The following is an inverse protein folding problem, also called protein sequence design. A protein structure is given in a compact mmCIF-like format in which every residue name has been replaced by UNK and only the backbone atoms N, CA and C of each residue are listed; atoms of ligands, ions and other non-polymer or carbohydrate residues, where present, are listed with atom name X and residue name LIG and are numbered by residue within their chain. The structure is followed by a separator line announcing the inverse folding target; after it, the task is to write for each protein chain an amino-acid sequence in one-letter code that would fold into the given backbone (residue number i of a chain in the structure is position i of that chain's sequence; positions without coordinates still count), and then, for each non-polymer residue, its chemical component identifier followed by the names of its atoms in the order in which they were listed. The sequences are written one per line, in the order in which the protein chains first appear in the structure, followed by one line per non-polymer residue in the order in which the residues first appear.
data_IF_066218437485
#
_entry.id   IF_066218437485
#
_cell.length_a   1.000
_cell.length_b   1.000
_cell.length_c   1.000
_cell.angle_alpha   90.00
_cell.angle_beta   90.00
_cell.angle_gamma   90.00
#
_symmetry.space_group_name_H-M   'P 1'
#
loop_
_entity.id
_entity.type
_entity.pdbx_description
1 polymer ?
#
# COMPACT_ATOMS: atom_id res chain seq x y z
N UNK A 1 2.99 23.62 4.64
CA UNK A 1 2.51 22.03 4.86
C UNK A 1 1.85 22.02 3.68
N UNK A 2 0.36 22.59 3.21
CA UNK A 2 -0.88 23.39 2.50
C UNK A 2 -0.31 23.29 1.11
N UNK A 3 0.77 23.73 0.66
CA UNK A 3 1.29 24.04 -0.50
C UNK A 3 2.24 22.68 -1.12
N UNK A 4 2.76 22.04 -0.13
CA UNK A 4 3.71 20.90 -0.66
C UNK A 4 2.20 19.57 -0.52
N UNK A 5 0.91 19.79 -0.01
CA UNK A 5 -0.17 19.03 -0.49
C UNK A 5 -0.82 19.25 -1.39
N UNK A 6 -0.74 20.81 -2.08
CA UNK A 6 -1.22 20.75 -3.56
C UNK A 6 -0.41 20.36 -4.71
N UNK A 7 1.07 20.62 -4.08
CA UNK A 7 1.81 20.61 -5.31
C UNK A 7 1.79 18.98 -5.11
N UNK A 8 1.77 18.01 -4.43
CA UNK A 8 2.20 16.91 -4.49
C UNK A 8 0.45 16.16 -5.52
N UNK A 9 -0.55 16.44 -5.07
CA UNK A 9 -1.87 15.97 -5.67
C UNK A 9 -2.22 16.74 -6.74
N UNK A 10 -1.16 17.77 -7.19
CA UNK A 10 -0.88 18.34 -8.66
C UNK A 10 0.02 17.35 -9.55
N UNK A 11 0.61 17.06 -9.05
CA UNK A 11 2.25 15.82 -9.38
C UNK A 11 1.84 14.96 -10.16
N UNK A 12 0.62 14.27 -9.04
CA UNK A 12 -0.08 12.80 -9.45
C UNK A 12 -1.75 12.67 -10.21
N UNK A 13 -2.14 14.11 -10.42
CA UNK A 13 -3.08 14.60 -10.82
C UNK A 13 -4.33 14.10 -10.39
N UNK A 14 -4.71 14.01 -9.02
CA UNK A 14 -5.88 13.43 -8.06
C UNK A 14 -6.10 14.26 -6.87
N UNK A 15 -7.33 14.84 -7.06
CA UNK A 15 -8.14 15.30 -5.16
C UNK A 15 -7.62 14.60 -4.36
N UNK A 16 -8.00 15.29 -3.28
CA UNK A 16 -7.62 15.05 -1.98
C UNK A 16 -8.46 13.96 -1.40
N UNK A 17 -9.67 13.47 -1.53
CA UNK A 17 -10.12 12.35 -1.31
C UNK A 17 -9.82 11.15 -2.38
N UNK A 18 -9.85 11.54 -3.30
CA UNK A 18 -8.83 10.12 -4.43
C UNK A 18 -7.78 10.01 -3.61
N UNK A 19 -6.93 10.90 -3.66
CA UNK A 19 -5.32 10.31 -2.55
C UNK A 19 -5.53 10.06 -2.01
N UNK A 20 -6.59 10.55 -0.45
CA UNK A 20 -6.66 9.85 0.80
C UNK A 20 -7.26 8.57 0.73
N UNK A 21 -8.07 7.94 -0.07
CA UNK A 21 -8.63 6.51 -0.25
C UNK A 21 -7.94 5.91 -0.72
N UNK A 22 -6.75 6.04 -1.81
CA UNK A 22 -5.79 5.31 -2.11
C UNK A 22 -4.94 5.06 -1.19
N UNK A 23 -4.08 6.14 -0.48
CA UNK A 23 -3.19 5.86 0.18
C UNK A 23 -3.79 5.21 1.72
N UNK A 24 -4.60 5.67 2.39
CA UNK A 24 -5.22 4.70 2.98
C UNK A 24 -5.60 2.63 2.51
N UNK A 25 -6.26 2.85 1.81
CA UNK A 25 -6.20 1.38 1.43
C UNK A 25 -4.63 0.45 1.25
N UNK A 26 -3.59 1.55 0.43
CA UNK A 26 -2.65 1.34 0.67
C UNK A 26 -1.71 0.80 1.97
N UNK A 27 -1.66 2.08 2.76
CA UNK A 27 -1.86 1.55 3.87
C UNK A 27 -1.97 -0.11 4.81
N UNK A 28 -3.37 0.09 5.05
CA UNK A 28 -3.92 -1.25 4.78
C UNK A 28 -3.51 -2.29 4.57
N UNK A 29 -3.00 -2.23 3.30
CA UNK A 29 -2.62 -3.55 2.79
C UNK A 29 -1.08 -4.12 3.15
N UNK A 30 -0.62 -2.95 3.71
CA UNK A 30 1.28 -2.96 4.10
C UNK A 30 0.97 -3.29 5.70
N UNK A 31 -0.45 -2.87 6.53
CA UNK A 31 -0.03 -3.23 7.79
C UNK A 31 -0.86 -4.85 7.57
N UNK A 32 -1.27 -5.68 6.75
CA UNK A 32 -2.14 -7.04 6.22
C UNK A 32 -1.05 -7.56 6.49
N UNK A 33 -0.05 -7.61 5.01
CA UNK A 33 0.98 -8.00 4.49
C UNK A 33 2.23 -8.19 5.24
N UNK A 34 2.40 -7.49 6.16
CA UNK A 34 3.36 -7.18 7.67
C UNK A 34 2.92 -8.39 8.89
N UNK A 35 1.59 -7.94 9.13
CA UNK A 35 1.25 -8.84 9.88
C UNK A 35 1.08 -10.46 9.26
N UNK A 36 0.66 -11.10 8.02
CA UNK A 36 0.97 -12.37 7.57
C UNK A 36 2.61 -12.57 8.04
N UNK A 37 3.46 -11.61 7.20
CA UNK A 37 4.82 -11.94 7.45
C UNK A 37 5.54 -12.01 9.30
N UNK A 38 5.04 -11.89 10.05
CA UNK A 38 5.03 -11.73 11.21
C UNK A 38 5.03 -12.99 12.27
N UNK A 39 3.77 -13.11 11.28
CA UNK A 39 2.69 -14.87 12.15
C UNK A 39 4.18 -15.63 11.39
N UNK A 40 4.32 -15.77 9.85
CA UNK A 40 5.19 -16.51 9.11
C UNK A 40 6.16 -16.73 10.13
N UNK A 41 7.40 -15.73 10.28
CA UNK A 41 7.85 -16.01 11.14
C UNK A 41 8.43 -16.53 12.22
N UNK A 42 7.04 -16.91 12.93
CA UNK A 42 7.05 -17.31 14.40
C UNK A 42 6.62 -18.64 13.66
N UNK A 43 5.90 -19.00 12.29
CA UNK A 43 4.98 -19.98 12.74
C UNK A 43 5.06 -20.54 10.82
N UNK A 44 5.89 -20.81 10.24
CA UNK A 44 6.71 -20.74 8.98
C UNK A 44 5.54 -21.96 8.26
N UNK A 45 4.63 -22.45 8.62
CA UNK A 45 3.74 -23.37 8.17
C UNK A 45 2.05 -22.33 7.53
N UNK A 46 2.43 -21.22 8.29
CA UNK A 46 1.23 -20.14 8.00
C UNK A 46 1.71 -19.09 6.91
N UNK A 47 1.05 -18.37 6.07
CA UNK A 47 0.96 -17.45 5.52
C UNK A 47 2.37 -17.75 4.48
N UNK A 48 2.87 -18.92 3.98
CA UNK A 48 3.80 -18.86 3.99
C UNK A 48 4.21 -18.60 2.05
N UNK A 49 3.37 -18.00 1.51
CA UNK A 49 3.05 -16.99 0.29
C UNK A 49 2.21 -15.56 0.22
N UNK A 50 1.55 -15.81 1.12
CA UNK A 50 0.56 -14.55 1.41
C UNK A 50 1.14 -13.27 1.34
N UNK A 51 1.92 -12.90 2.03
CA UNK A 51 2.90 -11.75 2.70
C UNK A 51 3.21 -11.28 1.25
N UNK A 52 4.12 -12.14 0.37
CA UNK A 52 5.29 -11.63 -0.18
C UNK A 52 4.05 -11.33 -1.88
N UNK A 53 3.12 -12.36 -2.08
CA UNK A 53 1.65 -11.90 -2.78
C UNK A 53 1.52 -10.55 -2.85
N UNK A 54 0.86 -10.29 -1.67
CA UNK A 54 0.38 -8.76 -0.89
C UNK A 54 1.20 -7.79 -1.29
N UNK A 55 2.39 -7.82 -1.73
CA UNK A 55 3.43 -7.15 -1.46
C UNK A 55 3.87 -7.19 -3.34
N UNK A 56 3.41 -8.06 -3.75
CA UNK A 56 3.83 -7.86 -5.27
C UNK A 56 2.69 -7.23 -5.86
N UNK A 57 1.42 -7.42 -5.58
CA UNK A 57 -0.08 -6.95 -5.72
C UNK A 57 0.21 -5.24 -5.43
N UNK A 58 0.42 -4.68 -4.35
CA UNK A 58 0.95 -3.62 -3.90
C UNK A 58 1.88 -2.83 -4.69
N UNK A 59 3.04 -3.55 -5.17
CA UNK A 59 4.01 -2.55 -5.90
C UNK A 59 3.02 -2.69 -7.60
N UNK A 60 2.81 -3.73 -8.04
CA UNK A 60 2.28 -3.38 -9.33
C UNK A 60 0.48 -2.61 -8.96
N UNK A 61 -0.04 -2.45 -8.35
CA UNK A 61 -0.92 -1.42 -7.86
C UNK A 61 -0.36 0.23 -7.52
N UNK A 62 0.93 0.45 -7.31
CA UNK A 62 1.45 1.68 -7.03
C UNK A 62 2.02 2.08 -8.25
N UNK A 63 2.61 1.16 -9.13
CA UNK A 63 3.29 1.16 -9.99
C UNK A 63 2.26 1.43 -11.44
N UNK A 64 1.43 0.73 -11.90
CA UNK A 64 -0.09 1.01 -12.58
C UNK A 64 -0.30 2.51 -13.10
N UNK A 65 0.00 3.01 -14.15
CA UNK A 65 -0.03 4.58 -14.55
C UNK A 65 -1.99 4.65 -14.03
N UNK A 66 -1.92 5.98 -13.48
CA UNK A 66 -3.32 6.38 -13.39
C UNK A 66 -3.65 7.04 -14.19
#
# INVERSE_FOLDING_TARGET
MIKKSKNHLNSVNENYFEHMGIAFNVGVKMLLGGFMALIHGIIPGVFQTDASNKIKELYEFINKKR
#
